data_IF_502969431764
#
_entry.id   IF_502969431764
#
_cell.length_a   1.000
_cell.length_b   1.000
_cell.length_c   1.000
_cell.angle_alpha   90.00
_cell.angle_beta   90.00
_cell.angle_gamma   90.00
#
_symmetry.space_group_name_H-M   'P 1'
#
loop_
_entity.id
_entity.type
_entity.pdbx_description
1 polymer ?
#
# COMPACT_ATOMS: atom_id res chain seq x y z
N UNK A 1 39.44 46.53 34.59
CA UNK A 1 39.22 44.92 34.82
C UNK A 1 38.11 44.24 34.67
N UNK A 2 37.23 45.20 33.70
CA UNK A 2 35.90 44.16 33.16
C UNK A 2 35.44 43.32 32.12
N UNK A 3 36.71 43.58 30.93
CA UNK A 3 36.66 42.70 29.83
C UNK A 3 37.19 40.97 29.50
N UNK A 4 37.43 40.72 31.03
CA UNK A 4 38.26 38.88 30.84
C UNK A 4 37.29 38.00 31.46
N UNK A 5 36.06 38.38 32.05
CA UNK A 5 34.72 37.26 32.55
C UNK A 5 33.74 36.65 30.80
N UNK A 6 33.69 37.98 30.09
CA UNK A 6 32.47 37.71 29.27
C UNK A 6 33.52 36.91 28.22
N UNK A 7 34.57 36.87 28.13
CA UNK A 7 35.28 36.12 27.08
C UNK A 7 35.34 34.51 27.23
N UNK A 8 35.40 34.46 28.58
CA UNK A 8 35.53 33.15 29.18
C UNK A 8 34.20 32.45 29.64
N UNK A 9 32.76 33.55 29.58
CA UNK A 9 31.87 32.67 29.13
C UNK A 9 31.59 31.99 27.76
N UNK A 10 31.66 32.85 27.21
CA UNK A 10 31.67 32.56 25.66
C UNK A 10 32.25 31.45 25.18
N UNK A 11 33.43 31.22 25.27
CA UNK A 11 34.48 30.20 25.29
C UNK A 11 34.01 29.02 26.05
N UNK A 12 33.80 29.15 27.10
CA UNK A 12 32.66 27.79 28.08
C UNK A 12 31.95 27.20 27.18
N UNK A 13 30.37 27.82 26.79
CA UNK A 13 29.44 27.88 26.50
C UNK A 13 29.57 27.21 24.46
N UNK A 14 30.74 27.66 23.90
CA UNK A 14 30.69 27.08 22.87
C UNK A 14 31.57 25.59 22.53
N UNK A 15 32.10 25.77 23.46
CA UNK A 15 33.04 24.17 24.05
C UNK A 15 31.73 23.03 24.38
N UNK A 16 30.47 23.65 25.10
CA UNK A 16 29.40 22.61 25.76
C UNK A 16 28.71 22.02 24.22
N UNK A 17 28.46 23.30 23.69
CA UNK A 17 27.99 23.10 22.33
C UNK A 17 28.46 22.57 21.06
N UNK A 18 29.95 22.41 21.17
CA UNK A 18 30.92 21.38 20.04
C UNK A 18 30.94 20.40 20.96
N UNK A 19 30.95 19.73 22.26
CA UNK A 19 30.81 18.64 22.85
C UNK A 19 29.20 18.06 22.55
N UNK A 20 27.98 18.35 22.47
CA UNK A 20 26.92 18.26 22.56
C UNK A 20 27.02 17.68 20.91
N UNK A 21 26.84 18.57 20.11
CA UNK A 21 27.30 18.22 18.19
C UNK A 21 28.05 17.29 18.31
N UNK A 22 29.10 16.85 19.14
CA UNK A 22 29.84 15.97 18.12
C UNK A 22 29.56 14.66 19.19
N UNK A 23 28.78 14.56 20.11
CA UNK A 23 28.12 13.54 20.86
C UNK A 23 26.82 13.18 20.40
N UNK A 24 25.94 14.10 19.73
CA UNK A 24 25.04 14.02 18.75
C UNK A 24 25.51 13.00 17.23
N UNK A 25 26.53 13.72 16.95
CA UNK A 25 26.83 13.07 15.40
C UNK A 25 27.67 11.57 15.96
N UNK A 26 27.98 11.18 17.10
CA UNK A 26 28.42 10.02 17.59
C UNK A 26 27.15 9.23 17.73
N UNK A 27 26.22 9.10 18.22
CA UNK A 27 25.33 8.87 18.36
C UNK A 27 24.51 8.77 17.08
N UNK A 28 24.12 9.55 16.36
CA UNK A 28 23.13 9.47 14.70
C UNK A 28 24.41 8.52 14.03
N UNK A 29 26.21 8.55 14.27
CA UNK A 29 26.41 7.17 13.58
C UNK A 29 26.77 5.89 13.82
N UNK A 30 26.30 5.75 15.08
CA UNK A 30 26.03 4.16 16.03
C UNK A 30 24.96 4.15 15.40
N UNK A 31 23.81 4.63 15.34
CA UNK A 31 22.68 4.45 14.91
C UNK A 31 22.48 4.09 13.71
N UNK A 32 23.26 4.36 12.76
CA UNK A 32 23.38 4.26 11.28
C UNK A 32 24.04 2.53 11.12
N UNK A 33 24.53 2.43 12.25
CA UNK A 33 25.10 0.78 12.45
C UNK A 33 24.30 -0.18 12.98
N UNK A 34 22.86 -0.34 13.52
CA UNK A 34 22.25 -1.09 13.23
C UNK A 34 21.37 -1.62 11.95
N UNK A 35 21.69 -3.32 12.27
CA UNK A 35 21.49 -3.49 10.65
C UNK A 35 19.73 -3.88 10.94
N UNK A 36 18.89 -2.47 10.48
CA UNK A 36 17.82 -2.91 9.85
C UNK A 36 17.97 -3.44 8.69
N UNK A 37 17.55 -4.83 8.27
CA UNK A 37 17.02 -5.26 7.25
C UNK A 37 16.07 -4.25 7.05
N UNK A 38 15.94 -3.29 6.36
CA UNK A 38 14.89 -2.72 5.54
C UNK A 38 14.24 -2.94 4.23
N UNK A 39 13.13 -3.77 4.35
CA UNK A 39 12.08 -4.30 2.98
C UNK A 39 12.11 -2.51 2.46
N UNK A 40 12.38 -2.52 1.55
CA UNK A 40 12.88 -1.18 0.92
C UNK A 40 12.05 -1.58 -0.14
N UNK A 41 10.82 -0.75 -0.35
CA UNK A 41 9.92 -1.06 -1.83
C UNK A 41 10.12 -0.02 -2.80
N UNK A 42 12.18 0.52 -2.60
CA UNK A 42 12.02 0.95 -3.70
C UNK A 42 13.83 0.23 -4.51
N UNK A 43 13.82 -0.86 -3.81
CA UNK A 43 15.52 -2.05 -4.66
C UNK A 43 14.98 -1.52 -6.18
N UNK A 44 13.70 -2.07 -6.55
CA UNK A 44 13.90 -2.13 -8.28
C UNK A 44 12.34 -1.88 -8.75
N UNK A 45 12.50 -1.15 -9.49
CA UNK A 45 10.94 -1.10 -10.22
C UNK A 45 11.64 -0.37 -11.56
N UNK A 46 10.17 -1.27 -12.46
CA UNK A 46 10.25 -1.11 -13.64
C UNK A 46 8.48 -0.64 -13.83
N UNK A 47 8.11 -1.17 -15.71
CA UNK A 47 6.97 -1.34 -16.17
C UNK A 47 6.58 -2.40 -16.69
N UNK A 48 5.79 -3.35 -16.27
CA UNK A 48 4.89 -4.67 -16.14
C UNK A 48 4.95 -4.04 -17.96
N UNK A 49 5.20 -5.26 -18.57
CA UNK A 49 5.31 -5.83 -20.31
C UNK A 49 4.32 -6.85 -20.39
N UNK A 50 4.34 -7.65 -19.74
CA UNK A 50 3.56 -8.91 -19.75
C UNK A 50 2.76 -10.00 -18.44
N UNK A 51 1.76 -10.22 -18.27
CA UNK A 51 1.00 -11.00 -17.11
C UNK A 51 1.27 -12.70 -17.95
N UNK A 52 1.92 -13.72 -17.06
CA UNK A 52 1.99 -15.02 -17.13
C UNK A 52 0.46 -15.52 -16.34
N UNK A 53 0.27 -15.18 -15.32
CA UNK A 53 -0.54 -16.00 -14.55
C UNK A 53 -0.63 -15.30 -13.27
N UNK A 54 -1.34 -15.49 -12.14
CA UNK A 54 -2.08 -14.52 -11.25
C UNK A 54 -0.66 -14.14 -10.36
N UNK A 55 0.04 -14.70 -10.10
CA UNK A 55 1.41 -14.89 -9.14
C UNK A 55 2.27 -14.46 -10.09
N UNK A 56 2.72 -14.04 -11.18
CA UNK A 56 3.93 -14.33 -12.51
C UNK A 56 3.90 -13.00 -13.41
N UNK A 57 4.36 -11.94 -13.28
CA UNK A 57 4.69 -11.15 -14.98
C UNK A 57 5.80 -11.07 -15.27
N UNK A 58 6.37 -10.58 -15.96
CA UNK A 58 7.66 -9.59 -16.72
C UNK A 58 7.65 -8.21 -16.70
N UNK A 59 9.23 -7.82 -16.06
CA UNK A 59 9.22 -6.57 -15.91
C UNK A 59 9.96 -5.92 -16.29
N UNK A 60 9.94 -4.63 -16.97
CA UNK A 60 11.24 -4.02 -17.67
C UNK A 60 11.84 -3.06 -16.98
N UNK A 61 12.78 -3.40 -16.44
CA UNK A 61 13.57 -2.83 -15.06
C UNK A 61 13.99 -1.08 -16.02
N UNK A 62 13.68 -0.68 -14.96
CA UNK A 62 14.24 1.16 -14.80
C UNK A 62 15.14 2.18 -14.24
N UNK A 63 14.77 1.05 -12.28
CA UNK A 63 15.62 0.99 -11.83
C UNK A 63 16.12 -0.75 -11.44
N UNK A 64 17.51 -0.69 -11.44
CA UNK A 64 17.75 -1.79 -11.09
C UNK A 64 18.66 -1.59 -9.72
N UNK A 65 18.43 -2.93 -8.80
CA UNK A 65 19.27 -3.86 -7.82
C UNK A 65 20.42 -3.63 -8.62
N UNK A 66 21.66 -4.02 -8.01
CA UNK A 66 22.97 -4.18 -8.44
C UNK A 66 23.13 -5.90 -8.76
N UNK A 67 22.68 -6.66 -8.22
CA UNK A 67 21.96 -7.98 -8.57
C UNK A 67 21.56 -8.27 -10.05
N UNK A 68 20.60 -7.56 -10.68
CA UNK A 68 20.05 -7.34 -11.79
C UNK A 68 20.50 -7.21 -13.29
N UNK A 69 20.62 -7.82 -14.53
CA UNK A 69 21.53 -7.54 -15.06
C UNK A 69 20.81 -7.57 -16.43
N UNK A 70 19.62 -7.96 -16.20
CA UNK A 70 18.44 -7.91 -17.70
C UNK A 70 17.62 -6.92 -17.55
N UNK A 71 17.42 -6.30 -18.71
CA UNK A 71 16.31 -4.64 -19.32
C UNK A 71 15.44 -5.50 -18.76
N UNK A 72 14.70 -6.98 -18.96
CA UNK A 72 13.44 -7.61 -18.48
C UNK A 72 13.24 -8.74 -17.77
N UNK A 73 13.06 -8.52 -16.76
CA UNK A 73 13.41 -10.03 -16.17
C UNK A 73 11.63 -10.42 -15.33
N UNK A 74 11.40 -11.59 -15.03
CA UNK A 74 10.13 -12.07 -14.44
C UNK A 74 10.40 -12.32 -13.01
N UNK A 75 9.30 -11.74 -12.75
CA UNK A 75 8.86 -11.75 -11.11
C UNK A 75 7.76 -12.90 -10.73
N UNK A 76 7.91 -13.69 -10.11
CA UNK A 76 7.03 -14.22 -9.21
C UNK A 76 6.70 -13.80 -7.72
N UNK A 77 5.60 -13.64 -7.37
CA UNK A 77 5.28 -13.05 -6.06
C UNK A 77 5.62 -13.66 -4.48
N UNK A 78 5.91 -13.72 -3.67
CA UNK A 78 6.56 -13.78 -2.65
C UNK A 78 5.38 -14.19 -1.52
N UNK A 79 5.57 -15.47 -1.46
CA UNK A 79 4.33 -15.99 0.14
C UNK A 79 2.80 -16.13 -0.55
N UNK A 80 2.79 -15.88 -1.71
CA UNK A 80 1.23 -16.03 -2.33
C UNK A 80 1.32 -17.36 -3.71
N UNK A 81 0.28 -17.61 -3.66
CA UNK A 81 -0.05 -18.85 -4.80
C UNK A 81 -1.23 -18.50 -5.52
N UNK A 82 -1.02 -18.46 -6.93
CA UNK A 82 -2.02 -18.37 -7.85
C UNK A 82 -2.64 -19.79 -8.00
N UNK A 83 -3.96 -19.87 -8.47
CA UNK A 83 -4.07 -20.68 -9.41
C UNK A 83 -3.63 -21.40 -10.46
N UNK A 84 -3.07 -22.56 -10.53
CA UNK A 84 -2.64 -23.00 -11.82
C UNK A 84 -3.77 -22.62 -13.14
N UNK A 85 -3.11 -22.00 -14.45
CA UNK A 85 -3.23 -21.45 -15.73
C UNK A 85 -4.33 -22.89 -15.89
N UNK A 86 -4.68 -24.01 -15.78
CA UNK A 86 -5.10 -25.21 -16.54
C UNK A 86 -6.47 -25.47 -15.45
N UNK A 87 -6.33 -24.87 -14.61
CA UNK A 87 -7.75 -24.41 -13.00
C UNK A 87 -8.45 -23.64 -14.00
N UNK A 88 -9.87 -23.84 -13.09
CA UNK A 88 -10.64 -22.73 -14.09
C UNK A 88 -10.45 -21.27 -13.46
N UNK A 89 -10.25 -21.49 -12.51
CA UNK A 89 -9.82 -19.65 -11.72
C UNK A 89 -8.39 -19.22 -12.43
N UNK A 90 -7.93 -19.89 -12.74
CA UNK A 90 -6.29 -19.83 -13.02
C UNK A 90 -6.36 -18.47 -13.94
N UNK A 91 -7.45 -18.35 -15.39
CA UNK A 91 -7.35 -17.54 -16.37
C UNK A 91 -7.60 -15.93 -15.56
N UNK A 92 -9.05 -15.99 -14.50
CA UNK A 92 -9.62 -15.26 -13.75
C UNK A 92 -8.48 -14.49 -12.66
N UNK A 93 -7.41 -15.27 -11.63
CA UNK A 93 -6.21 -14.88 -11.30
C UNK A 93 -5.36 -13.67 -12.00
N UNK A 94 -4.95 -14.22 -13.61
CA UNK A 94 -4.01 -13.41 -14.44
C UNK A 94 -5.27 -12.43 -14.74
N UNK A 95 -6.31 -12.58 -15.07
CA UNK A 95 -6.69 -11.16 -16.05
C UNK A 95 -7.26 -10.10 -14.54
N UNK A 96 -7.26 -10.44 -13.60
CA UNK A 96 -6.63 -9.67 -12.15
C UNK A 96 -5.46 -9.22 -12.01
N UNK A 97 -4.59 -9.55 -12.27
CA UNK A 97 -3.10 -8.91 -12.45
C UNK A 97 -3.30 -8.30 -13.18
N UNK A 98 -3.89 -8.73 -14.60
CA UNK A 98 -3.19 -8.10 -16.15
C UNK A 98 -3.70 -6.73 -15.66
N UNK A 99 -5.09 -6.15 -15.48
CA UNK A 99 -6.41 -5.32 -15.37
C UNK A 99 -5.76 -4.39 -14.09
N UNK A 100 -4.74 -4.52 -12.89
CA UNK A 100 -3.98 -4.29 -12.13
C UNK A 100 -2.63 -3.59 -12.23
N UNK A 101 -1.66 -4.22 -13.26
CA UNK A 101 -0.21 -3.90 -13.52
C UNK A 101 0.41 -3.61 -14.75
N UNK A 102 -0.66 -4.33 -15.35
CA UNK A 102 -0.40 -4.09 -16.79
C UNK A 102 -0.03 -2.69 -17.55
N UNK A 103 1.00 -2.56 -17.83
CA UNK A 103 1.33 -1.08 -18.63
C UNK A 103 1.59 0.07 -17.26
N UNK A 104 1.33 -0.48 -16.14
CA UNK A 104 2.21 -0.12 -14.90
C UNK A 104 3.25 0.34 -14.07
N UNK A 105 3.84 1.59 -13.79
CA UNK A 105 5.11 1.32 -13.05
C UNK A 105 4.61 0.91 -11.68
N UNK A 106 5.69 -0.89 -11.52
CA UNK A 106 5.73 -1.52 -9.96
C UNK A 106 6.54 -1.60 -9.45
N UNK A 107 6.80 -1.20 -7.78
CA UNK A 107 7.99 -1.03 -7.36
C UNK A 107 8.08 -2.37 -6.74
N UNK A 108 9.42 -3.24 -6.70
CA UNK A 108 9.66 -4.54 -6.01
C UNK A 108 10.55 -3.76 -4.74
N UNK A 109 10.50 -4.99 -3.77
CA UNK A 109 11.07 -5.28 -2.38
C UNK A 109 11.78 -7.26 -2.56
N UNK A 110 12.89 -7.37 -3.19
CA UNK A 110 13.49 -8.54 -4.12
C UNK A 110 13.97 -9.35 -2.79
N UNK A 111 13.41 -10.43 -2.41
CA UNK A 111 14.47 -11.36 -1.38
C UNK A 111 15.76 -11.18 -1.44
N UNK A 112 16.34 -11.40 -0.46
CA UNK A 112 17.49 -11.37 -0.27
C UNK A 112 18.31 -12.78 -0.13
N UNK A 113 17.13 -13.54 0.00
CA UNK A 113 18.18 -15.32 0.09
C UNK A 113 18.17 -15.38 -1.18
N UNK A 114 19.42 -16.57 -1.21
CA UNK A 114 19.44 -17.46 -2.66
C UNK A 114 19.80 -16.17 -3.53
N UNK A 115 20.17 -14.79 -3.79
CA UNK A 115 20.04 -14.03 -4.76
C UNK A 115 18.92 -13.69 -5.21
N UNK A 116 17.79 -13.79 -4.46
CA UNK A 116 16.24 -13.52 -4.50
C UNK A 116 15.57 -13.97 -5.70
N UNK A 117 16.31 -15.51 -6.16
CA UNK A 117 15.65 -16.21 -7.44
C UNK A 117 15.26 -17.40 -6.72
N UNK A 118 14.32 -17.90 -7.59
CA UNK A 118 13.53 -19.52 -7.39
C UNK A 118 14.24 -20.27 -8.31
N UNK A 119 14.53 -21.87 -8.53
CA UNK A 119 14.63 -22.71 -9.15
C UNK A 119 15.09 -22.36 -10.78
N UNK A 120 14.06 -21.25 -10.84
CA UNK A 120 13.71 -21.09 -12.38
C UNK A 120 14.59 -20.02 -13.25
N UNK A 121 15.43 -19.28 -11.94
CA UNK A 121 15.51 -18.22 -11.80
C UNK A 121 14.86 -16.61 -12.16
N UNK A 122 13.57 -16.83 -11.47
CA UNK A 122 12.26 -15.58 -11.29
C UNK A 122 12.71 -15.21 -10.36
N UNK A 123 12.90 -13.78 -10.04
CA UNK A 123 12.91 -12.86 -9.16
C UNK A 123 11.75 -13.04 -8.51
N UNK A 124 12.14 -13.38 -6.71
CA UNK A 124 10.85 -13.48 -6.19
C UNK A 124 11.12 -12.07 -4.79
N UNK A 125 9.84 -11.16 -5.35
CA UNK A 125 9.26 -10.31 -4.41
C UNK A 125 7.94 -9.84 -3.81
N UNK A 126 8.14 -8.74 -3.28
CA UNK A 126 6.82 -8.43 -2.88
C UNK A 126 6.46 -6.62 -3.80
N UNK A 127 5.39 -6.91 -3.99
CA UNK A 127 5.44 -6.17 -5.54
C UNK A 127 4.43 -4.60 -4.84
N UNK A 128 4.64 -3.72 -4.86
CA UNK A 128 4.17 -2.04 -4.78
C UNK A 128 3.45 -1.44 -6.02
N UNK A 129 2.23 -1.03 -5.47
CA UNK A 129 1.67 -0.13 -6.40
C UNK A 129 2.27 1.47 -6.60
N UNK A 130 2.77 1.84 -7.89
CA UNK A 130 2.73 3.35 -7.80
C UNK A 130 1.45 4.49 -7.28
N UNK A 131 2.27 4.92 -6.85
CA UNK A 131 1.19 6.04 -6.75
C UNK A 131 0.94 7.48 -7.37
N UNK A 132 -0.03 8.47 -6.96
CA UNK A 132 0.00 9.29 -8.62
C UNK A 132 1.38 10.37 -8.39
N UNK A 133 2.19 10.68 -7.63
CA UNK A 133 3.23 11.05 -8.20
C UNK A 133 4.85 9.74 -8.12
N UNK A 134 4.26 8.55 -8.89
CA UNK A 134 5.53 7.64 -8.82
C UNK A 134 6.27 7.28 -7.76
N UNK A 135 5.26 7.63 -6.39
CA UNK A 135 5.86 7.20 -5.31
C UNK A 135 5.38 5.42 -5.18
N UNK A 136 6.39 4.71 -4.39
CA UNK A 136 5.81 3.56 -3.90
C UNK A 136 4.44 3.75 -3.20
N UNK A 137 3.40 3.12 -3.10
CA UNK A 137 2.15 2.90 -1.76
C UNK A 137 2.49 1.50 -1.02
N UNK A 138 2.92 1.58 -0.14
CA UNK A 138 3.58 0.58 0.51
C UNK A 138 2.19 -0.57 1.16
N UNK A 139 1.40 0.51 1.03
CA UNK A 139 0.36 -0.47 1.14
C UNK A 139 -0.90 0.03 0.92
N UNK A 140 -1.87 -1.27 0.62
CA UNK A 140 -1.51 -2.87 0.45
C UNK A 140 -0.75 -3.11 -0.04
N UNK A 141 0.43 -3.36 -0.11
CA UNK A 141 1.03 -4.55 -1.11
C UNK A 141 0.10 -5.22 -2.20
N UNK A 142 0.44 -5.43 -3.70
CA UNK A 142 -0.15 -6.31 -4.50
C UNK A 142 -0.11 -7.46 -4.01
N UNK A 143 0.53 -8.44 -3.16
CA UNK A 143 0.66 -9.56 -3.34
C UNK A 143 -0.61 -10.09 -2.24
N UNK A 144 -0.59 -8.59 -1.44
CA UNK A 144 -2.14 -9.13 -0.12
C UNK A 144 -3.23 -8.65 -0.89
N UNK A 145 -3.72 -7.64 -2.26
CA UNK A 145 -4.27 -7.12 -3.06
C UNK A 145 -5.11 -8.79 -3.50
N UNK A 146 -4.07 -9.50 -4.48
CA UNK A 146 -4.61 -10.74 -4.74
C UNK A 146 -5.30 -11.51 -4.04
N UNK A 147 -4.70 -12.01 -2.98
CA UNK A 147 -4.79 -12.99 -1.75
C UNK A 147 -6.73 -11.97 -1.45
N UNK A 148 -6.61 -11.06 -0.99
CA UNK A 148 -7.59 -10.21 -0.57
C UNK A 148 -8.98 -9.98 -1.74
N UNK A 149 -8.95 -10.38 -2.90
CA UNK A 149 -9.44 -10.29 -4.34
C UNK A 149 -9.88 -11.72 -4.62
N UNK A 150 -9.06 -12.73 -3.66
CA UNK A 150 -9.76 -14.19 -3.83
C UNK A 150 -9.18 -14.92 -5.29
N UNK A 151 -8.24 -14.54 -5.49
CA UNK A 151 -7.43 -14.90 -6.83
C UNK A 151 -5.92 -15.24 -6.25
N UNK A 152 -6.03 -15.66 -4.73
CA UNK A 152 -4.46 -15.97 -4.38
C UNK A 152 -5.18 -16.34 -2.96
N UNK A 153 -4.15 -17.71 -2.72
CA UNK A 153 -4.26 -17.87 -1.10
C UNK A 153 -2.76 -17.78 -0.66
N UNK A 154 -2.67 -17.34 0.62
CA UNK A 154 -1.31 -17.01 1.42
C UNK A 154 -0.53 -18.25 1.24
N UNK A 155 0.76 -18.57 1.11
CA UNK A 155 1.59 -19.76 0.29
C UNK A 155 2.17 -19.94 1.61
N UNK A 156 2.72 -18.60 2.46
CA UNK A 156 4.11 -18.68 3.77
C UNK A 156 5.10 -19.50 3.47
N UNK A 157 5.83 -19.00 2.50
CA UNK A 157 7.03 -19.92 1.46
C UNK A 157 8.31 -19.63 3.04
N UNK A 158 8.76 -20.62 3.37
CA UNK A 158 10.01 -20.66 4.56
C UNK A 158 11.49 -20.41 3.37
N UNK A 159 11.35 -20.48 2.53
CA UNK A 159 12.37 -20.03 2.20
C UNK A 159 12.80 -18.46 1.18
N UNK A 160 12.08 -17.23 1.42
CA UNK A 160 12.63 -16.05 1.53
C UNK A 160 12.53 -15.75 2.38
N UNK A 161 12.65 -14.09 2.81
CA UNK A 161 12.98 -13.46 4.09
C UNK A 161 11.89 -12.99 4.36
N UNK A 162 10.56 -13.17 3.81
CA UNK A 162 9.29 -11.93 3.79
C UNK A 162 8.22 -13.09 4.78
N UNK A 163 7.44 -12.06 5.81
CA UNK A 163 6.31 -13.13 6.50
C UNK A 163 4.73 -12.57 6.41
N UNK A 164 3.78 -12.89 5.48
CA UNK A 164 2.83 -12.68 5.10
C UNK A 164 2.36 -12.13 6.75
N UNK A 165 2.30 -12.61 7.77
CA UNK A 165 1.33 -12.32 9.24
C UNK A 165 2.09 -10.80 9.15
N UNK A 166 3.19 -10.13 9.22
CA UNK A 166 3.51 -8.74 8.88
C UNK A 166 2.55 -7.69 8.40
N UNK A 167 2.34 -8.04 6.57
CA UNK A 167 1.56 -7.23 5.91
C UNK A 167 0.36 -7.26 6.38
N UNK A 168 -0.52 -8.51 7.08
CA UNK A 168 -1.98 -8.46 7.45
C UNK A 168 -2.08 -7.66 8.87
N UNK A 169 -0.67 -7.58 9.63
CA UNK A 169 -0.83 -6.83 11.06
C UNK A 169 -1.31 -5.39 10.20
N UNK A 170 -0.27 -4.83 9.92
CA UNK A 170 0.30 -3.67 9.01
C UNK A 170 -1.57 -3.22 8.45
N UNK A 171 -2.18 -4.47 7.73
CA UNK A 171 -3.30 -4.04 7.02
C UNK A 171 -4.38 -3.93 7.92
N UNK A 172 -4.67 -4.38 9.08
CA UNK A 172 -5.78 -4.24 9.98
C UNK A 172 -5.50 -3.03 10.68
N UNK A 173 -4.08 -2.58 11.12
CA UNK A 173 -3.86 -1.54 11.64
C UNK A 173 -4.65 0.02 10.33
N UNK A 174 -4.13 -0.16 9.64
CA UNK A 174 -4.47 0.83 8.54
C UNK A 174 -6.06 0.91 7.69
N UNK A 175 -6.79 -0.01 8.01
CA UNK A 175 -8.25 -0.48 7.70
C UNK A 175 -8.84 0.13 9.59
N UNK A 176 -8.55 -0.10 10.14
CA UNK A 176 -9.20 0.40 11.58
C UNK A 176 -8.47 1.95 11.23
N UNK A 177 -7.82 2.82 10.85
CA UNK A 177 -7.43 3.84 10.86
C UNK A 177 -8.04 4.85 10.16
N UNK A 178 -8.46 3.93 8.95
CA UNK A 178 -9.00 5.21 7.89
C UNK A 178 -10.77 4.99 8.00
N UNK A 179 -11.46 3.28 9.02
CA UNK A 179 -12.34 3.41 9.31
C UNK A 179 -12.59 4.61 10.56
N UNK A 180 -11.81 4.74 11.31
CA UNK A 180 -11.50 5.89 12.29
C UNK A 180 -11.83 7.05 11.76
N UNK A 181 -11.09 7.48 11.07
CA UNK A 181 -11.03 8.69 10.44
C UNK A 181 -12.00 8.69 9.47
N UNK A 182 -12.74 7.94 8.92
CA UNK A 182 -13.75 8.16 8.40
C UNK A 182 -15.19 8.60 9.15
N UNK A 183 -15.15 7.89 10.13
CA UNK A 183 -16.41 8.10 11.36
C UNK A 183 -15.93 9.33 11.85
N UNK A 184 -14.56 9.67 12.16
CA UNK A 184 -14.77 11.51 12.46
C UNK A 184 -15.36 12.14 11.57
N UNK A 185 -14.93 11.89 9.60
CA UNK A 185 -15.20 12.93 8.70
C UNK A 185 -16.66 12.95 8.92
N UNK A 186 -17.81 11.91 8.87
CA UNK A 186 -18.98 11.44 8.92
C UNK A 186 -19.81 12.35 10.51
N UNK A 187 -19.01 12.34 11.41
CA UNK A 187 -19.27 12.90 12.55
C UNK A 187 -19.28 14.58 12.34
N UNK A 188 -17.98 15.26 11.66
CA UNK A 188 -17.77 16.40 11.54
C UNK A 188 -18.61 16.76 10.63
N UNK A 189 -18.94 16.15 9.65
CA UNK A 189 -20.16 16.50 8.48
C UNK A 189 -21.72 16.47 8.86
N UNK A 190 -21.81 15.91 9.55
CA UNK A 190 -23.51 15.52 10.32
C UNK A 190 -23.11 16.87 11.59
N UNK A 191 -22.65 17.04 12.05
CA UNK A 191 -22.38 18.72 13.30
C UNK A 191 -22.47 19.67 12.57
N UNK A 192 -21.81 19.75 11.21
CA UNK A 192 -21.55 20.78 10.68
C UNK A 192 -22.99 21.14 9.99
N UNK A 193 -23.82 20.14 9.43
CA UNK A 193 -24.99 19.57 9.02
C UNK A 193 -26.44 20.18 10.01
N UNK A 194 -25.86 19.37 11.08
CA UNK A 194 -26.82 19.95 12.39
C UNK A 194 -26.39 21.53 12.55
N UNK A 195 -25.26 21.91 12.21
CA UNK A 195 -25.17 23.48 12.48
C UNK A 195 -25.76 24.90 11.80
N UNK A 196 -26.21 23.99 10.15
CA UNK A 196 -26.52 25.15 9.14
C UNK A 196 -27.97 24.31 8.41
N UNK A 197 -28.46 22.84 9.25
CA UNK A 197 -29.99 23.01 9.41
C UNK A 197 -30.85 23.42 10.37
N UNK A 198 -30.53 24.05 11.41
CA UNK A 198 -30.90 24.71 13.22
C UNK A 198 -32.34 25.65 11.92
N UNK A 199 -32.13 25.94 11.00
CA UNK A 199 -33.67 26.28 10.07
C UNK A 199 -33.62 25.47 9.24
N UNK A 200 -35.43 24.28 9.45
CA UNK A 200 -36.01 23.78 8.82
C UNK A 200 -35.91 22.47 9.11
N UNK A 201 -36.81 22.06 10.38
CA UNK A 201 -37.68 20.54 10.28
C UNK A 201 -38.17 20.47 9.49
N UNK A 202 -38.88 19.42 8.92
CA UNK A 202 -39.91 18.42 9.04
C UNK A 202 -40.25 17.44 7.82
N UNK A 203 -40.68 16.60 8.57
CA UNK A 203 -41.30 15.44 7.96
C UNK A 203 -41.14 14.50 6.41
N UNK A 204 -41.05 13.14 6.17
CA UNK A 204 -41.36 11.71 6.81
C UNK A 204 -41.47 10.70 5.73
N UNK A 205 -41.12 9.30 6.37
CA UNK A 205 -42.06 8.28 5.86
C UNK A 205 -40.99 7.08 5.01
N UNK A 206 -40.77 6.11 5.99
CA UNK A 206 -40.60 4.82 5.35
C UNK A 206 -41.59 3.81 5.25
N UNK A 207 -41.54 2.95 4.51
CA UNK A 207 -41.99 1.30 4.70
C UNK A 207 -41.20 0.52 3.18
N UNK A 208 -40.45 -0.97 3.19
CA UNK A 208 -40.99 -1.80 3.86
C UNK A 208 -41.16 -2.50 2.99
N UNK A 209 -40.53 -3.86 3.28
CA UNK A 209 -40.86 -5.62 2.99
C UNK A 209 -41.45 -6.05 1.87
N UNK A 210 -40.78 -7.75 1.76
CA UNK A 210 -41.01 -8.89 0.93
C UNK A 210 -40.36 -9.77 0.92
N UNK A 211 -40.74 -10.77 1.79
CA UNK A 211 -39.68 -11.96 1.80
C UNK A 211 -40.52 -13.06 0.98
N UNK A 212 -39.86 -14.01 0.23
CA UNK A 212 -40.04 -15.68 0.37
C UNK A 212 -38.93 -16.62 -0.28
N UNK A 213 -38.68 -17.77 0.24
CA UNK A 213 -37.97 -18.72 0.67
C UNK A 213 -37.99 -19.58 -1.15
N UNK A 214 -36.57 -19.96 -1.73
CA UNK A 214 -36.80 -20.90 -2.73
C UNK A 214 -35.59 -22.02 -2.46
N UNK A 215 -35.75 -23.20 -2.14
CA UNK A 215 -35.27 -24.25 -2.40
C UNK A 215 -33.67 -24.48 -2.24
N UNK A 216 -32.85 -25.48 -1.76
CA UNK A 216 -31.83 -25.89 -2.05
C UNK A 216 -30.95 -26.09 -2.83
N UNK A 217 -31.54 -26.01 -4.27
CA UNK A 217 -30.76 -26.12 -5.29
C UNK A 217 -30.37 -24.38 -5.70
N UNK A 218 -31.32 -23.67 -5.07
CA UNK A 218 -31.36 -21.90 -5.06
C UNK A 218 -29.95 -21.32 -4.20
N UNK A 219 -30.11 -22.53 -3.21
CA UNK A 219 -28.63 -21.98 -2.01
C UNK A 219 -26.80 -22.15 -2.75
N UNK A 220 -27.10 -23.48 -3.59
CA UNK A 220 -25.64 -23.06 -4.04
C UNK A 220 -25.35 -21.71 -4.94
N UNK A 221 -26.73 -21.57 -6.32
CA UNK A 221 -26.72 -20.38 -7.26
C UNK A 221 -26.66 -19.32 -6.61
N UNK A 222 -27.33 -19.19 -5.18
CA UNK A 222 -26.87 -18.19 -5.27
C UNK A 222 -25.92 -18.27 -4.17
N UNK A 223 -25.04 -19.05 -3.69
CA UNK A 223 -23.60 -19.48 -3.52
C UNK A 223 -22.88 -18.27 -4.69
N UNK A 224 -22.85 -19.02 -5.32
CA UNK A 224 -22.16 -18.94 -6.44
C UNK A 224 -22.62 -17.57 -7.02
N UNK A 225 -23.80 -17.12 -6.72
CA UNK A 225 -24.66 -15.65 -7.29
C UNK A 225 -23.87 -14.35 -6.27
N UNK A 226 -24.03 -15.12 -5.13
CA UNK A 226 -23.34 -14.26 -3.67
C UNK A 226 -21.94 -14.02 -4.06
N UNK A 227 -20.97 -15.03 -4.02
CA UNK A 227 -20.32 -15.26 -3.98
C UNK A 227 -18.91 -14.03 -5.41
N UNK A 228 -19.85 -14.53 -6.46
CA UNK A 228 -19.69 -13.67 -7.88
C UNK A 228 -20.14 -11.83 -7.27
N UNK A 229 -21.18 -11.72 -7.00
CA UNK A 229 -21.51 -10.16 -5.74
C UNK A 229 -20.54 -9.52 -5.25
N UNK A 230 -20.39 -10.73 -4.36
CA UNK A 230 -19.47 -10.63 -2.89
C UNK A 230 -17.68 -10.28 -3.79
N UNK A 231 -17.45 -10.68 -4.97
CA UNK A 231 -16.44 -10.62 -5.18
C UNK A 231 -16.24 -9.59 -6.32
N UNK A 232 -17.27 -9.25 -6.95
CA UNK A 232 -17.62 -7.65 -7.78
C UNK A 232 -17.79 -6.57 -7.01
N UNK A 233 -18.21 -6.98 -5.59
CA UNK A 233 -18.29 -5.73 -4.95
C UNK A 233 -17.10 -5.74 -4.35
N UNK A 234 -16.25 -6.60 -3.29
CA UNK A 234 -15.11 -6.16 -2.98
C UNK A 234 -13.83 -5.78 -4.26
N UNK A 235 -14.03 -6.44 -5.61
CA UNK A 235 -13.22 -5.60 -6.24
C UNK A 235 -13.89 -4.01 -6.63
N UNK A 236 -15.23 -4.21 -6.58
CA UNK A 236 -15.76 -2.53 -6.96
C UNK A 236 -15.39 -1.56 -5.61
N UNK A 237 -15.93 -2.15 -4.58
CA UNK A 237 -15.04 -1.17 -3.25
C UNK A 237 -13.55 -1.26 -3.36
N UNK A 238 -12.59 -2.39 -3.69
CA UNK A 238 -11.16 -1.70 -4.07
C UNK A 238 -10.73 -1.02 -5.10
N UNK A 239 -11.64 -0.90 -6.29
CA UNK A 239 -11.56 0.11 -7.10
C UNK A 239 -12.05 1.20 -7.09
N UNK A 240 -13.16 1.74 -5.87
CA UNK A 240 -14.12 2.74 -5.34
C UNK A 240 -12.94 3.24 -4.68
N UNK A 241 -12.15 2.36 -3.51
CA UNK A 241 -11.00 2.82 -2.75
C UNK A 241 -10.07 3.32 -3.69
N UNK A 242 -9.60 2.57 -4.33
CA UNK A 242 -8.83 3.38 -5.33
C UNK A 242 -8.99 5.04 -6.22
N UNK A 243 -9.85 5.02 -6.53
CA UNK A 243 -10.40 6.25 -7.13
C UNK A 243 -10.66 6.92 -6.16
N UNK A 244 -11.24 7.09 -4.84
CA UNK A 244 -11.11 8.10 -3.73
C UNK A 244 -9.94 8.33 -3.26
N UNK A 245 -8.72 7.41 -2.90
CA UNK A 245 -7.34 7.13 -2.55
C UNK A 245 -6.87 8.91 -4.05
N UNK A 246 -6.83 7.95 -5.10
CA UNK A 246 -6.92 9.18 -6.15
C UNK A 246 -7.15 10.39 -6.37
N UNK A 247 -8.45 10.40 -5.89
CA UNK A 247 -9.40 11.63 -5.74
C UNK A 247 -9.07 12.63 -4.66
N UNK A 248 -8.54 11.92 -3.59
CA UNK A 248 -8.39 12.65 -2.45
C UNK A 248 -6.93 13.32 -2.76
N UNK A 249 -5.88 12.26 -2.47
CA UNK A 249 -4.63 13.15 -3.14
C UNK A 249 -4.85 14.11 -4.15
N UNK A 250 -5.58 14.19 -5.05
CA UNK A 250 -5.16 15.56 -5.63
C UNK A 250 -6.19 16.38 -5.48
N UNK A 251 -7.43 16.58 -4.60
CA UNK A 251 -7.77 17.36 -3.85
C UNK A 251 -6.95 18.00 -2.76
N UNK A 252 -6.35 17.32 -1.33
CA UNK A 252 -5.09 18.09 -1.35
C UNK A 252 -4.22 18.43 -2.00
N UNK A 253 -3.70 18.26 -3.14
CA UNK A 253 -2.46 18.99 -4.25
C UNK A 253 -3.37 20.27 -4.70
N UNK A 254 -4.20 20.61 -4.86
CA UNK A 254 -5.09 21.77 -5.11
C UNK A 254 -5.23 22.24 -4.45
N UNK A 255 -5.54 22.26 -2.75
CA UNK A 255 -5.40 23.19 -1.84
C UNK A 255 -3.98 23.59 -1.40
N UNK A 256 -3.22 22.67 -1.08
CA UNK A 256 -1.89 22.69 -1.35
C UNK A 256 -0.95 23.91 -2.40
N UNK A 257 -1.16 23.16 -3.32
CA UNK A 257 -0.76 24.86 -4.01
C UNK A 257 -1.35 25.83 -4.06
N UNK A 258 -2.77 26.00 -3.75
CA UNK A 258 -3.53 27.30 -3.63
C UNK A 258 -3.31 27.84 -2.01
N UNK A 259 -2.96 27.44 -0.96
CA UNK A 259 -2.55 27.70 0.39
C UNK A 259 -1.09 28.31 -0.18
N UNK A 260 0.33 27.39 -1.19
CA UNK A 260 1.29 28.28 -1.19
C UNK A 260 1.14 29.39 -2.48
N UNK A 261 0.36 29.70 -3.22
CA UNK A 261 -0.27 30.49 -3.69
C UNK A 261 -0.74 32.20 -3.28
N UNK A 262 -1.29 31.85 -2.07
CA UNK A 262 -2.16 32.75 -0.97
C UNK A 262 -1.27 33.34 -0.04
N UNK A 263 -0.43 32.34 0.50
CA UNK A 263 0.87 33.00 1.26
C UNK A 263 1.84 33.14 1.06
N UNK A 264 2.00 33.42 -0.17
CA UNK A 264 3.22 34.77 -1.15
C UNK A 264 2.74 36.00 -1.76
N UNK A 265 1.63 36.22 -1.08
CA UNK A 265 1.33 37.80 -1.31
C UNK A 265 1.39 38.78 -0.21
#
# INVERSE_FOLDING_TARGET
MRAYGKRRYLELNISYLLRLFVMILTIFSVLSLLPGSSASPDEVYGVVTNVIDGDTFDLRIEKADSRITDSVERITLADVRSPDMKAIQGPAARDFTYAVLMDKRVYLDVDDFNRGQDDEGRLIAVAYLAGAYGQPIPYPNFNLLLVDAGHAILANQTDNEFDPKDWREEHNSEKSNSDTLQRVEENLRERLEESLQGSDQEQKGTQNDGWQNDSQNGLLSRIEDAAGEKLNRATQAAWDWLKAEITNTSLEMVNSNLDRALNRS
#
